data_IF_167097208110
#
_entry.id   IF_167097208110
#
_cell.length_a   1.000
_cell.length_b   1.000
_cell.length_c   1.000
_cell.angle_alpha   90.00
_cell.angle_beta   90.00
_cell.angle_gamma   90.00
#
_symmetry.space_group_name_H-M   'P 1'
#
loop_
_entity.id
_entity.type
_entity.pdbx_description
1 polymer ?
#
# COMPACT_ATOMS: atom_id res chain seq x y z
N UNK A 1 -24.72 1.85 -21.92
CA UNK A 1 -23.44 1.16 -22.78
C UNK A 1 -23.18 1.21 -23.83
N UNK A 2 -21.93 1.83 -23.95
CA UNK A 2 -21.19 1.88 -25.44
C UNK A 2 -21.05 0.42 -26.23
N UNK A 3 -21.15 -0.33 -27.48
CA UNK A 3 -20.73 -1.40 -27.78
C UNK A 3 -19.28 -1.67 -27.23
N UNK A 4 -18.38 -0.70 -27.43
CA UNK A 4 -17.13 -0.62 -27.13
C UNK A 4 -16.72 -1.41 -25.68
N UNK A 5 -17.33 -0.55 -25.04
CA UNK A 5 -17.28 -0.93 -23.11
C UNK A 5 -17.54 -2.32 -22.77
N UNK A 6 -18.88 -3.07 -23.82
CA UNK A 6 -19.17 -4.27 -23.63
C UNK A 6 -17.79 -5.17 -23.98
N UNK A 7 -17.70 -5.09 -25.17
CA UNK A 7 -15.92 -5.62 -25.74
C UNK A 7 -14.87 -5.72 -24.50
N UNK A 8 -14.81 -4.88 -24.52
CA UNK A 8 -13.24 -4.89 -23.38
C UNK A 8 -13.97 -5.24 -22.24
N UNK A 9 -14.82 -5.48 -21.78
CA UNK A 9 -15.31 -6.06 -20.33
C UNK A 9 -15.67 -7.59 -20.68
N UNK A 10 -15.38 -8.14 -21.88
CA UNK A 10 -15.49 -9.21 -21.95
C UNK A 10 -13.85 -9.77 -22.44
N UNK A 11 -13.37 -8.86 -22.69
CA UNK A 11 -11.55 -8.78 -22.98
C UNK A 11 -11.27 -9.15 -21.80
N UNK A 12 -11.31 -8.12 -20.73
CA UNK A 12 -10.76 -7.71 -19.81
C UNK A 12 -11.49 -7.42 -18.36
N UNK A 13 -12.32 -8.83 -18.04
CA UNK A 13 -13.18 -8.34 -17.10
C UNK A 13 -12.25 -8.13 -15.98
N UNK A 14 -13.33 -7.03 -14.76
CA UNK A 14 -12.68 -6.85 -13.74
C UNK A 14 -12.49 -8.19 -13.01
N UNK A 15 -11.91 -8.02 -11.23
CA UNK A 15 -11.52 -8.96 -10.78
C UNK A 15 -11.30 -7.95 -9.73
N UNK A 16 -11.54 -8.91 -8.64
CA UNK A 16 -11.28 -8.33 -6.89
C UNK A 16 -9.74 -8.13 -6.89
N UNK A 17 -9.72 -7.18 -6.27
CA UNK A 17 -8.49 -6.89 -5.98
C UNK A 17 -7.79 -7.92 -5.01
N UNK A 18 -8.48 -8.46 -4.36
CA UNK A 18 -8.32 -9.44 -3.07
C UNK A 18 -8.06 -10.58 -3.64
N UNK A 19 -9.29 -11.54 -3.51
CA UNK A 19 -9.27 -12.75 -4.06
C UNK A 19 -9.32 -13.16 -5.80
N UNK A 20 -8.81 -11.82 -6.45
CA UNK A 20 -8.88 -11.95 -7.71
C UNK A 20 -9.80 -12.93 -8.80
N UNK A 21 -11.17 -13.42 -8.56
CA UNK A 21 -12.26 -13.58 -8.98
C UNK A 21 -12.84 -12.24 -9.91
N UNK A 22 -13.95 -12.70 -10.35
CA UNK A 22 -14.52 -12.23 -11.58
C UNK A 22 -15.42 -11.40 -10.46
N UNK A 23 -15.54 -9.87 -10.76
CA UNK A 23 -16.83 -9.38 -10.04
C UNK A 23 -17.82 -8.49 -10.87
N UNK A 24 -19.22 -8.22 -10.74
CA UNK A 24 -20.40 -7.65 -11.14
C UNK A 24 -20.41 -6.23 -11.81
N UNK A 25 -19.49 -6.26 -12.61
CA UNK A 25 -19.13 -4.61 -13.36
C UNK A 25 -18.00 -4.24 -13.19
N UNK A 26 -17.08 -2.97 -13.65
CA UNK A 26 -16.14 -2.18 -13.36
C UNK A 26 -15.80 -1.63 -12.35
N UNK A 27 -16.98 -0.81 -11.79
CA UNK A 27 -17.15 -0.54 -10.06
C UNK A 27 -16.86 -0.89 -8.78
N UNK A 28 -16.96 -1.98 -9.24
CA UNK A 28 -16.80 -3.29 -7.76
C UNK A 28 -15.34 -4.01 -8.23
N UNK A 29 -14.54 -3.14 -7.63
CA UNK A 29 -13.06 -3.58 -7.53
C UNK A 29 -12.67 -4.63 -6.32
N UNK A 30 -13.77 -4.96 -5.10
CA UNK A 30 -13.46 -5.70 -4.27
C UNK A 30 -14.88 -6.13 -3.95
N UNK A 31 -14.78 -7.36 -4.19
CA UNK A 31 -16.63 -8.57 -4.05
C UNK A 31 -16.56 -8.69 -2.85
N UNK A 32 -18.04 -8.33 -2.70
CA UNK A 32 -19.29 -8.58 -0.94
C UNK A 32 -18.44 -9.49 -0.49
N UNK A 33 -18.06 -10.40 -0.81
CA UNK A 33 -17.47 -12.12 0.22
C UNK A 33 -16.00 -11.07 0.61
N UNK A 34 -15.27 -10.83 -0.15
CA UNK A 34 -13.80 -9.67 0.61
C UNK A 34 -13.88 -9.48 1.60
N UNK A 35 -14.69 -8.05 1.13
CA UNK A 35 -15.25 -7.06 1.92
C UNK A 35 -15.93 -7.71 3.67
N UNK A 36 -16.63 -8.70 3.32
CA UNK A 36 -16.71 -9.11 5.04
C UNK A 36 -15.84 -9.91 5.54
N UNK A 37 -14.89 -10.59 4.60
CA UNK A 37 -14.14 -11.98 4.78
C UNK A 37 -12.31 -11.41 5.07
N UNK A 38 -12.29 -10.27 5.08
CA UNK A 38 -10.67 -9.86 4.82
C UNK A 38 -10.30 -9.93 6.59
N UNK A 39 -9.20 -10.18 7.03
CA UNK A 39 -8.70 -9.89 7.81
C UNK A 39 -8.26 -8.61 8.65
N UNK A 40 -9.70 -8.39 8.91
CA UNK A 40 -8.91 -6.83 9.67
C UNK A 40 -8.36 -6.04 11.16
N UNK A 41 -8.12 -5.47 10.66
CA UNK A 41 -6.77 -5.29 11.90
C UNK A 41 -7.53 -4.77 12.77
N UNK A 42 -7.82 -5.55 14.20
CA UNK A 42 -8.71 -4.71 15.22
C UNK A 42 -8.37 -4.55 16.45
N UNK A 43 -9.02 -3.84 17.57
CA UNK A 43 -8.50 -3.62 18.89
C UNK A 43 -6.75 -3.49 18.78
N UNK A 44 -6.61 -3.44 20.22
CA UNK A 44 -5.38 -3.27 20.44
C UNK A 44 -3.99 -3.81 20.02
N UNK A 45 -4.58 -4.93 19.48
CA UNK A 45 -3.55 -6.20 18.90
C UNK A 45 -3.10 -5.25 17.28
N UNK A 46 -4.46 -4.37 16.46
CA UNK A 46 -3.63 -3.69 15.63
C UNK A 46 -2.73 -2.89 15.83
N UNK A 47 -2.28 -2.50 16.58
CA UNK A 47 -1.66 -1.32 17.16
C UNK A 47 -0.34 -1.68 17.91
N UNK A 48 0.94 -1.25 16.64
CA UNK A 48 2.31 -1.86 17.03
C UNK A 48 3.03 -0.58 18.10
N UNK A 49 3.43 -0.73 19.30
CA UNK A 49 4.36 0.16 20.00
C UNK A 49 5.45 0.19 18.68
N UNK A 50 6.23 1.00 18.39
CA UNK A 50 7.49 1.33 18.23
C UNK A 50 8.26 2.99 18.45
N UNK A 51 9.55 2.35 19.06
CA UNK A 51 10.44 3.50 19.35
C UNK A 51 9.96 4.84 18.42
N UNK A 52 9.81 5.72 18.92
CA UNK A 52 9.68 7.19 17.93
C UNK A 52 8.39 7.17 17.25
N UNK A 53 7.46 6.37 17.22
CA UNK A 53 6.21 6.29 16.52
C UNK A 53 5.17 6.30 17.59
N UNK A 54 4.42 7.57 17.25
CA UNK A 54 3.26 7.63 17.87
C UNK A 54 2.32 6.75 18.18
N UNK A 55 2.00 6.96 16.64
CA UNK A 55 0.95 5.37 16.75
C UNK A 55 1.56 4.89 15.43
N UNK A 56 1.80 3.13 15.48
CA UNK A 56 1.32 2.14 13.86
C UNK A 56 0.31 1.76 13.81
N UNK A 57 -0.99 1.77 12.80
CA UNK A 57 -1.81 1.09 12.46
C UNK A 57 -1.94 0.59 11.07
N UNK A 58 -2.53 -0.68 10.96
CA UNK A 58 -2.49 -1.45 9.83
C UNK A 58 -4.44 -1.42 9.34
N UNK A 59 -4.57 -1.68 8.37
CA UNK A 59 -5.95 -1.66 8.38
C UNK A 59 -6.17 -3.22 7.93
N UNK A 60 -5.49 -4.16 7.81
CA UNK A 60 -5.15 -5.48 7.81
C UNK A 60 -4.12 -6.74 8.53
N UNK A 61 -4.33 -7.71 8.63
CA UNK A 61 -3.25 -8.79 8.70
C UNK A 61 -3.04 -8.77 7.73
N UNK A 62 -1.40 -9.00 7.32
CA UNK A 62 -0.50 -9.27 6.55
C UNK A 62 -0.92 -11.34 5.99
N UNK A 63 -1.90 -11.33 5.73
CA UNK A 63 -2.45 -13.20 5.49
C UNK A 63 -3.39 -13.03 4.34
N UNK A 64 -3.42 -14.57 3.85
CA UNK A 64 -4.42 -14.96 3.62
C UNK A 64 -4.84 -14.18 1.73
N UNK A 65 -5.91 -13.64 0.82
CA UNK A 65 -5.92 -12.77 0.26
C UNK A 65 -5.58 -11.57 0.31
N UNK A 66 -5.18 -10.85 1.33
CA UNK A 66 -4.52 -9.56 2.00
C UNK A 66 -2.97 -9.73 1.05
N UNK A 67 -2.03 -10.79 1.67
CA UNK A 67 -0.93 -10.69 1.23
C UNK A 67 -0.51 -11.37 -0.04
N UNK A 68 -1.79 -12.32 -1.02
CA UNK A 68 -1.55 -12.11 -2.39
C UNK A 68 -1.96 -11.23 -3.00
N UNK A 69 -2.52 -10.18 -3.24
CA UNK A 69 -3.44 -8.89 -3.06
C UNK A 69 -2.01 -8.19 -3.26
N UNK A 70 -0.98 -8.00 -2.50
CA UNK A 70 -0.10 -6.83 -1.94
C UNK A 70 1.04 -7.75 -2.56
N UNK A 71 1.22 -8.97 -3.03
CA UNK A 71 2.28 -9.34 -3.90
C UNK A 71 1.65 -8.90 -5.50
N UNK A 72 0.84 -9.28 -5.65
CA UNK A 72 0.53 -8.93 -7.10
C UNK A 72 0.58 -6.68 -7.86
N UNK A 73 0.68 -6.25 -6.75
CA UNK A 73 0.79 -4.61 -6.65
C UNK A 73 1.83 -4.79 -7.01
N UNK A 74 2.78 -5.21 -5.59
CA UNK A 74 4.33 -5.45 -5.40
C UNK A 74 4.98 -6.03 -6.72
N UNK A 75 4.25 -6.53 -7.52
CA UNK A 75 5.58 -7.33 -8.74
C UNK A 75 4.41 -8.04 -9.79
N UNK A 76 3.08 -8.02 -10.08
CA UNK A 76 2.49 -7.95 -11.02
C UNK A 76 1.93 -6.82 -11.57
N UNK A 77 2.45 -6.09 -11.65
CA UNK A 77 1.96 -4.41 -12.39
C UNK A 77 1.01 -3.72 -12.14
N UNK A 78 -0.04 -4.37 -11.05
CA UNK A 78 -1.44 -3.69 -10.79
C UNK A 78 -1.37 -2.68 -10.05
N UNK A 79 -1.08 -1.44 -10.75
CA UNK A 79 -1.00 0.21 -10.34
C UNK A 79 -2.54 0.70 -9.64
N UNK A 80 -3.23 -0.13 -10.04
CA UNK A 80 -4.69 0.52 -10.03
C UNK A 80 -5.12 -0.14 -8.36
N UNK A 81 -4.61 -1.08 -7.73
CA UNK A 81 -4.64 -1.26 -6.40
C UNK A 81 -4.20 -0.15 -5.51
N UNK A 82 -3.87 0.81 -6.30
CA UNK A 82 -3.18 1.97 -4.87
C UNK A 82 -4.74 2.53 -4.81
N UNK A 83 -5.46 2.93 -4.92
CA UNK A 83 -6.87 3.77 -5.05
C UNK A 83 -7.80 3.08 -3.60
N UNK A 84 -7.69 1.63 -3.86
CA UNK A 84 -8.24 0.67 -3.18
C UNK A 84 -7.96 0.80 -1.81
N UNK A 85 -6.11 0.30 -2.01
CA UNK A 85 -5.33 0.36 -0.23
C UNK A 85 -5.62 1.38 0.00
N UNK A 86 -5.69 2.86 -0.63
CA UNK A 86 -5.94 4.35 0.13
C UNK A 86 -7.17 4.28 0.34
N UNK A 87 -8.21 4.09 -0.26
CA UNK A 87 -9.60 4.11 0.76
C UNK A 87 -9.84 3.32 2.32
N UNK A 88 -9.00 2.21 2.03
CA UNK A 88 -8.87 1.50 3.18
C UNK A 88 -7.82 2.12 4.35
N UNK A 89 -7.29 2.77 4.01
CA UNK A 89 -6.06 3.56 5.07
C UNK A 89 -6.62 4.66 5.58
N UNK A 90 -7.36 5.51 4.60
CA UNK A 90 -8.65 6.66 5.27
C UNK A 90 -9.35 6.03 5.93
N UNK A 91 -10.04 4.64 6.00
CA UNK A 91 -10.96 4.63 6.95
C UNK A 91 -10.12 4.13 7.77
N UNK A 92 -9.13 3.50 8.06
CA UNK A 92 -8.31 3.00 9.40
C UNK A 92 -7.38 4.15 9.82
N UNK A 93 -7.56 5.35 8.96
CA UNK A 93 -6.86 6.89 9.58
C UNK A 93 -8.32 7.30 10.63
N UNK A 94 -9.22 7.40 9.76
CA UNK A 94 -10.28 8.11 10.85
C UNK A 94 -10.62 7.14 11.83
N UNK A 95 -11.21 6.06 11.70
CA UNK A 95 -11.73 5.05 12.73
C UNK A 95 -10.40 5.39 14.15
N UNK A 96 -9.30 5.17 13.86
CA UNK A 96 -8.08 5.15 14.82
C UNK A 96 -7.79 6.55 15.13
N UNK A 97 -8.40 7.96 14.94
CA UNK A 97 -8.45 9.22 15.11
C UNK A 97 -7.00 9.78 15.02
N UNK A 98 -6.47 9.30 13.95
CA UNK A 98 -5.13 9.40 13.99
C UNK A 98 -5.28 10.86 13.03
N UNK A 99 -4.43 12.15 13.23
CA UNK A 99 -4.38 13.34 12.42
C UNK A 99 -2.88 13.57 12.24
N UNK A 100 -2.82 14.44 10.78
CA UNK A 100 -1.81 14.62 10.32
C UNK A 100 -1.49 15.83 9.19
N UNK A 101 -0.74 16.60 8.98
CA UNK A 101 -0.80 17.54 8.54
C UNK A 101 -0.21 17.14 7.48
N UNK A 102 0.97 16.48 7.39
CA UNK A 102 1.38 15.96 5.59
C UNK A 102 1.18 13.95 5.83
N UNK A 103 1.73 13.53 4.06
CA UNK A 103 2.05 12.26 4.27
C UNK A 103 2.92 11.95 3.68
N UNK A 104 3.75 11.32 3.93
CA UNK A 104 5.06 10.91 3.51
C UNK A 104 5.19 9.56 2.90
N UNK A 105 5.86 8.72 2.01
CA UNK A 105 6.66 7.55 1.88
C UNK A 105 7.61 6.96 2.13
N UNK A 106 8.20 5.51 2.44
CA UNK A 106 9.72 4.99 2.29
C UNK A 106 9.82 5.01 1.37
N UNK A 107 10.84 5.34 0.42
CA UNK A 107 10.78 5.33 -0.77
C UNK A 107 12.05 4.01 -1.35
N UNK A 108 11.83 3.23 -2.27
CA UNK A 108 12.36 2.87 -2.98
C UNK A 108 13.94 3.11 -3.57
N UNK A 109 14.51 2.19 -3.76
CA UNK A 109 15.77 2.68 -4.35
C UNK A 109 15.91 2.83 -6.41
N UNK A 110 16.38 3.55 -7.03
CA UNK A 110 16.41 3.63 -8.41
C UNK A 110 16.14 2.21 -9.31
N UNK A 111 17.20 1.23 -8.53
CA UNK A 111 17.23 0.14 -9.38
C UNK A 111 15.96 -0.81 -9.45
N UNK A 112 15.73 -0.66 -8.06
CA UNK A 112 13.71 -1.64 -7.99
C UNK A 112 12.52 -0.91 -8.42
N UNK A 113 12.94 0.51 -8.47
CA UNK A 113 11.85 1.60 -9.31
C UNK A 113 11.62 1.21 -10.34
N UNK A 114 13.37 1.52 -11.57
CA UNK A 114 13.55 0.96 -12.52
C UNK A 114 12.66 0.11 -12.90
N UNK A 115 12.74 -1.16 -12.37
CA UNK A 115 12.48 -2.76 -12.35
C UNK A 115 11.39 -2.65 -12.23
N UNK A 116 10.19 -2.28 -11.36
CA UNK A 116 9.00 -2.58 -11.39
C UNK A 116 7.94 -1.00 -11.67
N UNK A 117 8.28 -0.27 -12.69
CA UNK A 117 8.26 0.71 -12.99
C UNK A 117 7.39 1.90 -12.14
N UNK A 118 7.26 1.48 -11.04
CA UNK A 118 6.67 2.46 -9.92
C UNK A 118 7.27 2.19 -8.48
N UNK A 119 6.90 3.21 -7.82
CA UNK A 119 6.86 3.29 -6.54
C UNK A 119 5.72 3.02 -5.79
N UNK A 120 5.46 1.73 -4.73
CA UNK A 120 4.51 1.37 -4.34
C UNK A 120 3.89 1.81 -3.63
N UNK A 121 4.37 2.14 -2.40
CA UNK A 121 4.17 3.33 -1.42
C UNK A 121 3.88 4.66 -1.94
N UNK A 122 4.57 5.06 -2.39
CA UNK A 122 4.66 6.97 -2.77
C UNK A 122 2.80 6.49 -3.40
N UNK A 123 3.09 5.73 -4.35
CA UNK A 123 0.93 5.87 -5.07
C UNK A 123 0.27 5.71 -4.54
N UNK A 124 0.40 4.87 -2.92
CA UNK A 124 -0.67 4.84 -1.70
C UNK A 124 -0.79 6.06 -0.95
N UNK A 125 1.01 6.46 -1.16
CA UNK A 125 0.83 7.95 -0.20
C UNK A 125 0.34 8.89 -1.02
N UNK A 126 0.34 8.94 -2.24
CA UNK A 126 -0.19 9.93 -2.66
C UNK A 126 -1.68 9.81 -3.06
N UNK A 127 -2.56 8.67 -2.97
CA UNK A 127 -4.00 8.72 -3.13
C UNK A 127 -4.37 9.20 -1.58
N UNK A 128 -3.54 8.43 -0.78
CA UNK A 128 -4.13 9.12 0.55
C UNK A 128 -4.16 10.00 1.11
N UNK A 129 -3.44 11.06 0.70
CA UNK A 129 -3.38 12.44 1.11
C UNK A 129 -4.07 13.34 0.11
N UNK A 130 -4.46 12.77 -1.06
CA UNK A 130 -5.55 13.33 -1.52
C UNK A 130 -6.72 12.96 -1.29
N UNK A 131 -7.44 11.80 -0.87
CA UNK A 131 -8.46 11.68 -0.30
C UNK A 131 -9.10 12.12 1.09
N UNK A 132 -7.43 12.01 2.12
CA UNK A 132 -7.52 13.38 3.30
C UNK A 132 -7.48 14.59 2.88
N UNK A 133 -7.15 15.78 2.12
CA UNK A 133 -7.16 16.51 1.57
C UNK A 133 -5.83 17.40 1.76
N UNK A 134 -4.74 16.50 1.88
CA UNK A 134 -3.39 16.58 3.17
C UNK A 134 -2.37 16.93 1.35
N UNK A 135 -1.25 17.14 2.07
CA UNK A 135 -0.48 17.39 0.97
C UNK A 135 0.75 16.09 1.33
N UNK A 136 1.39 15.35 -0.01
CA UNK A 136 1.96 14.37 0.23
C UNK A 136 3.65 14.80 -0.11
N UNK A 137 4.41 14.93 0.55
CA UNK A 137 5.63 15.44 0.32
C UNK A 137 6.55 14.43 0.75
N UNK A 138 7.89 14.32 -0.30
CA UNK A 138 9.10 13.47 0.03
C UNK A 138 9.92 13.84 0.86
N UNK A 139 9.77 13.28 2.31
CA UNK A 139 10.74 13.36 3.51
C UNK A 139 12.02 12.33 3.40
N UNK A 140 12.13 11.63 2.64
CA UNK A 140 13.07 10.46 2.72
C UNK A 140 13.73 10.41 1.22
N UNK A 141 15.25 10.51 1.23
CA UNK A 141 16.14 9.66 0.29
C UNK A 141 16.81 8.39 0.59
N UNK A 142 16.40 7.19 -0.43
CA UNK A 142 17.21 6.20 -0.17
C UNK A 142 18.44 5.85 -0.50
N UNK A 143 19.60 6.21 -0.01
CA UNK A 143 20.87 6.38 -0.53
C UNK A 143 22.25 5.12 -0.70
N UNK A 144 21.17 3.91 -0.10
CA UNK A 144 21.93 2.61 -0.60
C UNK A 144 21.43 1.59 -1.23
N UNK A 145 21.58 0.62 -1.85
CA UNK A 145 21.34 -0.47 -2.55
C UNK A 145 21.44 -1.46 -1.55
N UNK A 146 20.47 -2.28 -0.74
CA UNK A 146 20.22 -3.34 0.01
C UNK A 146 19.72 -4.42 -0.47
N UNK A 147 19.82 -5.57 0.22
CA UNK A 147 19.26 -6.91 -0.08
C UNK A 147 17.97 -6.74 0.26
N UNK A 148 17.30 -7.55 -0.46
CA UNK A 148 15.75 -7.56 -0.22
C UNK A 148 15.45 -8.33 1.13
N UNK A 149 14.71 -7.34 1.97
CA UNK A 149 14.20 -8.02 3.48
C UNK A 149 13.65 -9.32 3.21
N UNK A 150 12.42 -9.74 2.25
CA UNK A 150 12.32 -10.55 2.09
C UNK A 150 13.28 -12.23 2.14
N UNK A 151 14.70 -12.04 1.62
CA UNK A 151 15.97 -12.67 1.39
C UNK A 151 16.69 -12.22 2.79
N UNK A 152 16.33 -11.82 3.90
CA UNK A 152 17.54 -11.49 5.06
C UNK A 152 16.22 -12.46 6.25
N UNK A 153 17.23 -12.88 7.01
CA UNK A 153 16.84 -13.96 7.77
C UNK A 153 15.66 -12.90 9.03
N UNK A 154 16.16 -13.33 10.29
CA UNK A 154 15.49 -12.86 11.34
C UNK A 154 14.92 -11.05 11.35
N UNK A 155 14.37 -11.26 12.62
CA UNK A 155 14.58 -9.68 13.16
C UNK A 155 16.11 -8.56 13.13
N UNK A 156 16.69 -9.47 13.70
CA UNK A 156 18.29 -8.64 14.07
C UNK A 156 18.40 -8.31 12.80
N UNK A 157 18.78 -9.43 11.48
CA UNK A 157 19.34 -9.27 10.10
C UNK A 157 18.80 -8.32 9.45
N UNK A 158 17.51 -8.16 9.75
CA UNK A 158 16.23 -7.14 8.81
C UNK A 158 16.78 -5.69 9.01
N UNK A 159 16.76 -5.74 10.92
CA UNK A 159 16.92 -4.32 11.39
C UNK A 159 18.81 -3.51 11.12
N UNK A 160 19.35 -4.30 10.79
CA UNK A 160 21.26 -4.11 10.43
C UNK A 160 21.25 -4.00 9.20
N UNK A 161 19.79 -4.67 8.19
CA UNK A 161 19.64 -4.23 6.83
C UNK A 161 19.61 -3.00 6.62
N UNK A 162 18.71 -2.43 6.98
CA UNK A 162 17.91 -0.92 6.54
C UNK A 162 18.54 -0.11 7.60
N UNK A 163 19.13 -0.24 8.18
CA UNK A 163 19.98 1.06 9.26
C UNK A 163 20.88 1.56 8.47
N UNK A 164 20.72 3.09 8.70
CA UNK A 164 21.59 3.86 7.70
C UNK A 164 21.27 4.01 6.46
N UNK A 165 20.07 3.56 5.91
CA UNK A 165 19.75 3.56 4.44
C UNK A 165 19.06 4.22 3.78
N UNK A 166 18.12 5.30 4.86
CA UNK A 166 17.70 6.54 4.45
C UNK A 166 18.32 7.70 5.07
N UNK A 167 18.05 8.69 4.42
CA UNK A 167 18.54 9.84 4.69
C UNK A 167 17.33 10.93 4.08
N UNK A 168 16.97 12.22 5.43
CA UNK A 168 16.17 13.48 5.10
C UNK A 168 16.45 13.80 3.87
N UNK A 169 15.54 14.12 3.07
CA UNK A 169 15.38 15.43 2.01
C UNK A 169 15.47 16.46 2.52
N UNK A 170 15.94 17.73 1.71
CA UNK A 170 15.41 18.83 2.47
C UNK A 170 14.18 19.47 1.28
N UNK A 171 13.60 19.25 2.19
CA UNK A 171 12.21 19.60 2.07
C UNK A 171 11.67 21.02 2.91
N UNK A 172 11.46 21.54 2.08
CA UNK A 172 10.55 23.25 2.52
C UNK A 172 9.03 22.93 3.21
N UNK A 173 8.75 22.45 4.33
CA UNK A 173 7.58 22.46 4.86
C UNK A 173 7.36 23.73 4.99
#
# INVERSE_FOLDING_TARGET
MSIGGAILELLFPTKCAFCHRLTEGREQRVCPRCIKSLPHARGAAAEQKLPHIVKCVSPFYYEGDVRQSLLRYKFGGVRAYCDIYAEFLVKTIDERAVSCDIITWVPLNAKRLRRRGYDQARLIAEETAKLMGVECVQLLTKTRNIRAQSLTGGAAERKRNVSGVYSPCDAEL
#
